data_IF_521102281455
#
_entry.id   IF_521102281455
#
_cell.length_a   1.000
_cell.length_b   1.000
_cell.length_c   1.000
_cell.angle_alpha   90.00
_cell.angle_beta   90.00
_cell.angle_gamma   90.00
#
_symmetry.space_group_name_H-M   'P 1'
#
loop_
_entity.id
_entity.type
_entity.pdbx_description
1 polymer ?
#
# COMPACT_ATOMS: atom_id res chain seq x y z
N UNK A 1 -7.34 -25.77 12.65
CA UNK A 1 -7.99 -26.93 12.26
C UNK A 1 -8.33 -27.10 10.74
N UNK A 2 -7.52 -27.20 9.65
CA UNK A 2 -7.84 -27.31 8.18
C UNK A 2 -6.29 -27.74 7.55
N UNK A 3 -5.49 -28.33 7.97
CA UNK A 3 -4.33 -28.69 7.76
C UNK A 3 -4.33 -28.89 5.88
N UNK A 4 -5.09 -28.50 4.93
CA UNK A 4 -4.63 -29.29 3.43
C UNK A 4 -3.59 -29.14 2.92
N UNK A 5 -2.91 -30.09 2.52
CA UNK A 5 -1.60 -30.11 2.58
C UNK A 5 -1.91 -30.04 0.87
N UNK A 6 -0.78 -30.19 0.44
CA UNK A 6 -0.54 -30.18 -1.17
C UNK A 6 -0.78 -31.61 -1.62
N UNK A 7 -0.52 -32.75 -0.61
CA UNK A 7 -0.95 -34.19 -0.97
C UNK A 7 -2.40 -34.26 -0.78
N UNK A 8 -3.10 -33.93 -0.08
CA UNK A 8 -4.87 -33.51 -0.28
C UNK A 8 -5.12 -33.14 -0.94
N UNK A 9 -4.68 -32.03 -1.72
CA UNK A 9 -4.79 -30.84 -2.92
C UNK A 9 -4.94 -32.00 -4.15
N UNK A 10 -3.94 -32.44 -4.31
CA UNK A 10 -2.97 -33.49 -5.49
C UNK A 10 -4.61 -34.66 -5.10
N UNK A 11 -4.36 -35.21 -4.61
CA UNK A 11 -6.08 -36.21 -4.46
C UNK A 11 -7.36 -35.92 -4.77
N UNK A 12 -7.54 -34.70 -4.65
CA UNK A 12 -8.97 -34.45 -4.44
C UNK A 12 -8.93 -33.22 -6.41
N UNK A 13 -7.95 -33.02 -6.33
CA UNK A 13 -7.51 -32.59 -8.11
C UNK A 13 -7.36 -33.97 -9.27
N UNK A 14 -6.91 -34.99 -8.55
CA UNK A 14 -7.32 -36.60 -9.19
C UNK A 14 -8.56 -36.84 -9.37
N UNK A 15 -9.65 -36.57 -8.20
CA UNK A 15 -10.44 -37.39 -8.74
C UNK A 15 -11.29 -36.27 -8.98
N UNK A 16 -11.38 -35.18 -9.13
CA UNK A 16 -11.97 -33.67 -10.12
C UNK A 16 -11.45 -34.10 -11.71
N UNK A 17 -10.39 -34.43 -11.50
CA UNK A 17 -9.88 -34.76 -13.20
C UNK A 17 -10.48 -36.08 -13.57
N UNK A 18 -11.00 -37.03 -12.95
CA UNK A 18 -11.71 -38.36 -13.62
C UNK A 18 -12.98 -37.94 -13.74
N UNK A 19 -13.49 -36.63 -13.07
CA UNK A 19 -15.09 -36.76 -13.09
C UNK A 19 -15.28 -36.00 -14.48
N UNK A 20 -14.27 -34.56 -14.63
CA UNK A 20 -13.87 -33.58 -15.73
C UNK A 20 -13.23 -34.05 -16.94
N UNK A 21 -12.21 -34.59 -16.83
CA UNK A 21 -11.59 -35.22 -17.63
C UNK A 21 -10.19 -34.05 -17.83
N UNK A 22 -9.05 -34.55 -17.74
CA UNK A 22 -7.79 -34.23 -18.27
C UNK A 22 -7.25 -33.29 -19.28
N UNK A 23 -7.97 -33.71 -20.36
CA UNK A 23 -8.59 -33.09 -21.44
C UNK A 23 -9.31 -31.64 -21.80
N UNK A 24 -10.50 -31.91 -20.88
CA UNK A 24 -10.98 -30.73 -20.39
C UNK A 24 -10.66 -29.45 -20.02
N UNK A 25 -10.01 -29.95 -18.61
CA UNK A 25 -9.58 -28.73 -17.93
C UNK A 25 -8.87 -27.64 -18.55
N UNK A 26 -8.07 -27.88 -19.35
CA UNK A 26 -7.33 -26.74 -20.47
C UNK A 26 -8.47 -26.26 -21.21
N UNK A 27 -9.39 -26.64 -21.48
CA UNK A 27 -10.39 -25.77 -22.57
C UNK A 27 -11.09 -24.88 -21.64
N UNK A 28 -11.53 -25.52 -20.40
CA UNK A 28 -12.17 -24.79 -19.98
C UNK A 28 -12.00 -23.34 -19.06
N UNK A 29 -10.37 -23.76 -18.58
CA UNK A 29 -9.62 -22.75 -18.43
C UNK A 29 -8.69 -22.11 -19.40
N UNK A 30 -9.18 -22.01 -20.51
CA UNK A 30 -8.93 -20.95 -22.04
C UNK A 30 -10.09 -20.13 -21.62
N UNK A 31 -11.60 -20.62 -21.48
CA UNK A 31 -12.47 -20.11 -21.76
C UNK A 31 -12.66 -19.10 -20.74
N UNK A 32 -12.67 -20.04 -19.24
CA UNK A 32 -12.62 -19.15 -18.29
C UNK A 32 -12.09 -17.86 -18.59
N UNK A 33 -9.99 -18.07 -18.60
CA UNK A 33 -9.20 -17.13 -19.00
C UNK A 33 -9.43 -15.77 -19.65
N UNK A 34 -10.24 -16.33 -20.39
CA UNK A 34 -10.68 -15.35 -22.04
C UNK A 34 -11.52 -14.33 -21.35
N UNK A 35 -12.54 -14.85 -20.59
CA UNK A 35 -13.78 -14.33 -20.04
C UNK A 35 -13.54 -13.46 -19.36
N UNK A 36 -12.51 -13.99 -18.06
CA UNK A 36 -12.10 -13.34 -17.04
C UNK A 36 -11.06 -11.84 -17.56
N UNK A 37 -9.89 -12.14 -18.84
CA UNK A 37 -9.56 -11.37 -19.20
C UNK A 37 -10.25 -10.14 -20.01
N UNK A 38 -11.39 -10.44 -20.29
CA UNK A 38 -12.09 -9.23 -21.21
C UNK A 38 -13.18 -8.85 -20.29
N UNK A 39 -13.28 -9.41 -18.89
CA UNK A 39 -13.87 -8.63 -17.99
C UNK A 39 -13.15 -7.88 -16.94
N UNK A 40 -11.91 -8.03 -17.03
CA UNK A 40 -10.97 -6.87 -16.28
C UNK A 40 -10.53 -5.50 -16.76
N UNK A 41 -10.81 -6.08 -18.65
CA UNK A 41 -10.39 -5.01 -19.81
C UNK A 41 -11.30 -3.85 -19.55
N UNK A 42 -12.96 -4.25 -19.44
CA UNK A 42 -13.91 -3.73 -19.23
C UNK A 42 -13.99 -3.22 -18.11
N UNK A 43 -13.88 -3.83 -16.89
CA UNK A 43 -13.35 -3.13 -15.48
C UNK A 43 -12.56 -2.06 -15.62
N UNK A 44 -10.87 -2.31 -16.58
CA UNK A 44 -10.11 -1.18 -16.62
C UNK A 44 -10.58 0.11 -16.76
N UNK A 45 -11.53 -0.35 -18.04
CA UNK A 45 -11.64 1.18 -18.77
C UNK A 45 -12.84 1.95 -18.34
N UNK A 46 -13.54 1.18 -17.80
CA UNK A 46 -14.73 1.81 -16.46
C UNK A 46 -13.84 2.38 -15.59
N UNK A 47 -12.87 2.10 -14.97
CA UNK A 47 -12.14 3.20 -13.63
C UNK A 47 -11.49 4.05 -14.48
N UNK A 48 -11.20 4.02 -15.66
CA UNK A 48 -10.68 5.10 -16.26
C UNK A 48 -11.26 6.10 -16.92
N UNK A 49 -12.47 5.85 -17.48
CA UNK A 49 -13.52 6.65 -18.03
C UNK A 49 -13.67 7.56 -16.08
N UNK A 50 -14.32 6.72 -15.32
CA UNK A 50 -14.47 7.37 -14.37
C UNK A 50 -13.31 8.45 -13.18
N UNK A 51 -12.10 8.27 -13.21
CA UNK A 51 -11.13 9.13 -13.11
C UNK A 51 -10.79 10.28 -13.99
N UNK A 52 -11.24 9.98 -15.45
CA UNK A 52 -10.91 11.21 -16.41
C UNK A 52 -12.15 12.03 -15.79
N UNK A 53 -13.31 11.63 -15.63
CA UNK A 53 -14.30 12.11 -15.20
C UNK A 53 -14.62 13.02 -13.86
N UNK A 54 -13.68 12.27 -13.32
CA UNK A 54 -13.73 12.91 -11.82
C UNK A 54 -12.27 14.07 -11.98
N UNK A 55 -11.65 13.81 -12.87
CA UNK A 55 -10.36 14.62 -12.76
C UNK A 55 -10.45 15.74 -13.40
N UNK A 56 -11.77 16.21 -14.03
CA UNK A 56 -11.92 17.28 -14.35
C UNK A 56 -12.34 18.34 -13.25
N UNK A 57 -12.51 18.08 -12.25
CA UNK A 57 -13.67 18.59 -11.13
C UNK A 57 -12.53 18.97 -9.64
N UNK A 58 -11.25 18.19 -10.02
CA UNK A 58 -10.02 18.53 -9.20
C UNK A 58 -8.99 19.51 -9.43
N UNK A 59 -9.18 20.79 -8.98
CA UNK A 59 -7.82 21.79 -9.08
C UNK A 59 -6.61 21.36 -8.35
N UNK A 60 -5.16 21.82 -9.24
CA UNK A 60 -4.20 20.56 -9.18
C UNK A 60 -3.95 20.62 -7.46
N UNK A 61 -3.85 19.72 -6.66
CA UNK A 61 -3.31 19.19 -5.64
C UNK A 61 -1.76 19.95 -5.53
N UNK A 62 -1.43 21.09 -5.48
CA UNK A 62 -0.35 21.74 -5.08
C UNK A 62 0.56 21.14 -3.59
N UNK A 63 0.85 19.76 -3.70
CA UNK A 63 1.28 19.12 -2.63
C UNK A 63 2.30 19.59 -1.39
N UNK A 64 3.01 20.38 -2.34
CA UNK A 64 4.01 21.27 -2.01
C UNK A 64 4.20 22.36 -1.06
N UNK A 65 3.26 23.10 -1.01
CA UNK A 65 2.86 24.28 -0.38
C UNK A 65 2.45 24.11 1.36
N UNK A 66 2.57 23.18 2.06
CA UNK A 66 2.14 22.90 3.32
C UNK A 66 4.02 22.15 4.01
N UNK A 67 5.04 22.48 2.76
CA UNK A 67 6.11 22.17 3.51
C UNK A 67 7.29 23.28 3.75
N UNK A 68 6.41 24.43 3.24
CA UNK A 68 7.46 26.07 2.79
C UNK A 68 7.17 26.66 4.54
N UNK A 69 5.93 26.63 4.88
CA UNK A 69 4.94 26.61 5.85
C UNK A 69 5.55 26.10 6.82
N UNK A 70 6.25 25.06 7.09
CA UNK A 70 6.66 24.77 8.60
C UNK A 70 8.23 25.06 8.55
N UNK A 71 9.10 25.32 7.16
CA UNK A 71 10.65 25.44 7.44
C UNK A 71 10.81 27.11 8.37
N UNK A 72 9.79 28.09 8.23
CA UNK A 72 10.29 29.06 9.03
C UNK A 72 9.64 29.98 10.15
N UNK A 73 9.63 28.72 11.06
CA UNK A 73 9.32 29.27 12.42
C UNK A 73 10.48 28.77 13.61
N UNK A 74 11.69 28.84 13.67
CA UNK A 74 12.82 28.84 14.51
C UNK A 74 13.53 30.15 13.94
N UNK A 75 13.32 31.48 14.39
CA UNK A 75 14.13 32.10 15.01
C UNK A 75 13.66 32.40 16.42
N UNK A 76 14.55 32.38 17.63
CA UNK A 76 14.73 33.15 18.51
C UNK A 76 13.12 33.55 19.60
N UNK A 77 13.58 32.84 20.64
CA UNK A 77 13.46 33.81 21.50
C UNK A 77 14.99 33.90 22.69
N UNK A 78 15.37 34.54 22.53
CA UNK A 78 16.21 35.57 23.51
C UNK A 78 15.47 35.34 24.60
N UNK A 79 16.05 34.71 25.87
CA UNK A 79 16.01 34.76 27.28
C UNK A 79 17.03 35.77 27.65
N UNK A 80 16.84 36.68 28.24
CA UNK A 80 17.82 37.67 28.62
C UNK A 80 18.26 37.47 30.19
N UNK A 81 19.69 37.02 29.93
CA UNK A 81 20.48 37.01 31.24
C UNK A 81 19.51 38.87 32.39
N UNK A 82 19.83 38.92 33.84
CA UNK A 82 21.32 38.39 34.53
C UNK A 82 20.43 37.69 35.96
N UNK A 83 21.27 36.91 36.93
CA UNK A 83 22.34 37.49 37.70
C UNK A 83 22.68 35.92 38.56
N UNK A 84 23.67 36.17 38.93
CA UNK A 84 24.60 35.69 40.01
C UNK A 84 23.82 34.40 40.73
N UNK A 85 24.68 33.37 40.57
CA UNK A 85 25.44 32.43 42.29
C UNK A 85 25.95 31.63 41.98
N UNK A 86 27.37 31.36 42.71
CA UNK A 86 28.36 30.97 42.27
C UNK A 86 29.20 29.83 42.75
N UNK A 87 29.88 29.48 41.98
CA UNK A 87 31.12 28.39 42.52
C UNK A 87 30.72 27.45 43.37
N UNK A 88 31.14 26.01 43.03
CA UNK A 88 31.94 24.60 43.73
C UNK A 88 31.72 23.84 42.21
N UNK A 89 32.97 23.57 42.04
CA UNK A 89 33.86 22.47 42.01
C UNK A 89 34.27 21.36 43.35
N UNK A 90 33.53 20.85 42.40
CA UNK A 90 33.64 19.56 43.49
C UNK A 90 33.88 18.14 42.37
N UNK A 91 35.14 17.94 41.99
CA UNK A 91 35.27 16.95 41.39
C UNK A 91 36.77 16.46 41.66
N UNK A 92 36.39 15.82 43.21
CA UNK A 92 37.96 15.29 43.45
C UNK A 92 37.21 13.63 43.39
N UNK A 93 37.36 12.87 42.73
CA UNK A 93 37.77 11.67 42.93
C UNK A 93 38.16 10.85 43.35
N UNK A 94 38.48 9.83 44.25
CA UNK A 94 39.09 9.29 44.94
C UNK A 94 39.62 7.91 44.17
#
# INVERSE_FOLDING_TARGET
MFGIGMQELIIIAIIALLIVGPKKLPDIAKSLGKGFNEFKKATDGVTEDLKDAIKIDESPKNDDAWKDSLLMKQPETEQIKPDSSPNASEKNKI
#
